data_IF_212033850151
#
_entry.id   IF_212033850151
#
_cell.length_a   1.000
_cell.length_b   1.000
_cell.length_c   1.000
_cell.angle_alpha   90.00
_cell.angle_beta   90.00
_cell.angle_gamma   90.00
#
_symmetry.space_group_name_H-M   'P 1'
#
loop_
_entity.id
_entity.type
_entity.pdbx_description
1 polymer ?
#
# COMPACT_ATOMS: atom_id res chain seq x y z
N UNK A 1 9.20 43.23 -18.10
CA UNK A 1 7.76 43.05 -17.62
C UNK A 1 8.10 41.52 -17.02
N UNK A 2 8.13 40.81 -17.74
CA UNK A 2 7.48 39.25 -17.86
C UNK A 2 9.02 38.46 -16.65
N UNK A 3 10.46 38.86 -16.67
CA UNK A 3 10.76 38.91 -15.48
C UNK A 3 10.57 38.38 -14.27
N UNK A 4 9.99 39.55 -13.67
CA UNK A 4 9.46 40.23 -12.60
C UNK A 4 8.09 39.93 -12.03
N UNK A 5 7.69 39.57 -13.11
CA UNK A 5 5.90 38.74 -13.06
C UNK A 5 6.76 36.90 -12.54
N UNK A 6 7.44 36.81 -13.65
CA UNK A 6 7.79 35.22 -13.42
C UNK A 6 8.82 35.22 -11.71
N UNK A 7 9.27 36.30 -11.29
CA UNK A 7 9.28 36.06 -9.97
C UNK A 7 9.25 36.27 -8.52
N UNK A 8 7.67 37.08 -8.63
CA UNK A 8 6.43 37.48 -8.08
C UNK A 8 5.90 36.13 -8.25
N UNK A 9 5.34 35.50 -9.00
CA UNK A 9 4.90 33.96 -9.11
C UNK A 9 5.72 32.93 -8.26
N UNK A 10 7.18 32.97 -8.65
CA UNK A 10 7.64 31.61 -7.93
C UNK A 10 7.57 31.89 -6.17
N UNK A 11 7.31 33.43 -5.85
CA UNK A 11 7.71 33.79 -4.36
C UNK A 11 5.82 33.62 -3.72
N UNK A 12 5.36 33.68 -4.56
CA UNK A 12 3.82 33.08 -4.22
C UNK A 12 3.59 31.31 -4.04
N UNK A 13 4.58 30.98 -4.47
CA UNK A 13 4.53 29.27 -4.66
C UNK A 13 5.32 28.97 -3.01
N UNK A 14 4.42 29.33 -2.17
CA UNK A 14 4.39 28.99 -0.63
C UNK A 14 4.80 27.35 -0.25
N UNK A 15 5.93 26.97 0.39
CA UNK A 15 5.71 25.48 0.34
C UNK A 15 4.71 25.24 0.87
N UNK A 16 4.19 23.96 0.56
CA UNK A 16 2.77 23.29 1.23
C UNK A 16 3.41 22.33 2.20
N UNK A 17 3.22 22.88 3.38
CA UNK A 17 3.59 22.23 4.79
C UNK A 17 2.48 21.46 5.45
N UNK A 18 2.33 20.19 5.30
CA UNK A 18 1.61 19.30 5.97
C UNK A 18 0.98 20.13 7.43
N UNK A 19 -0.77 20.28 7.40
CA UNK A 19 -1.02 21.51 8.14
C UNK A 19 -1.11 20.52 9.55
N UNK A 20 -1.10 21.00 10.71
CA UNK A 20 -1.15 20.11 11.68
C UNK A 20 -2.20 20.43 12.72
N UNK A 21 -2.98 19.97 13.57
CA UNK A 21 -4.38 19.93 14.31
C UNK A 21 -3.46 19.48 15.87
N UNK A 22 -4.20 20.95 16.98
CA UNK A 22 -3.63 20.05 17.70
C UNK A 22 -4.66 19.50 18.35
N UNK A 23 -4.82 18.46 19.39
CA UNK A 23 -6.02 18.07 19.70
C UNK A 23 -5.07 17.69 21.17
N UNK A 24 -6.19 17.75 22.23
CA UNK A 24 -6.29 17.55 23.73
C UNK A 24 -6.43 16.54 24.05
N UNK A 25 -5.31 15.50 24.31
CA UNK A 25 -5.63 14.20 24.39
C UNK A 25 -5.77 13.81 26.76
N UNK A 26 -5.56 14.33 27.65
CA UNK A 26 -5.93 14.14 28.54
C UNK A 26 -6.72 15.12 29.71
N UNK A 27 -6.96 14.96 30.55
CA UNK A 27 -7.48 15.71 31.98
C UNK A 27 -6.25 16.41 32.09
N UNK A 28 -5.60 17.65 31.82
CA UNK A 28 -4.65 18.36 32.40
C UNK A 28 -3.98 18.98 31.16
N UNK A 29 -4.14 19.00 30.20
CA UNK A 29 -4.51 20.20 28.53
C UNK A 29 -3.09 19.72 28.04
N UNK A 30 -2.59 18.40 28.18
CA UNK A 30 -1.21 18.23 27.34
C UNK A 30 -2.19 17.68 25.81
N UNK A 31 -1.63 18.61 24.63
CA UNK A 31 -1.60 19.29 23.39
C UNK A 31 -0.63 18.35 22.83
N UNK A 32 -1.26 17.38 21.61
CA UNK A 32 -0.75 16.33 21.07
C UNK A 32 -0.64 17.06 19.07
N UNK A 33 0.00 17.26 18.62
CA UNK A 33 -0.03 17.33 17.28
C UNK A 33 0.03 16.39 16.33
N UNK A 34 -1.35 16.64 15.36
CA UNK A 34 -1.28 15.36 14.70
C UNK A 34 -1.22 15.64 13.18
N UNK A 35 -0.78 15.41 12.45
CA UNK A 35 -0.42 15.71 10.97
C UNK A 35 -1.52 15.54 10.22
N UNK A 36 -2.04 16.68 9.63
CA UNK A 36 -3.37 16.11 8.83
C UNK A 36 -3.31 15.55 7.57
N UNK A 37 -3.66 14.73 7.02
CA UNK A 37 -3.57 13.83 5.93
C UNK A 37 -4.97 13.64 5.29
N UNK A 38 -4.83 13.95 3.83
CA UNK A 38 -5.79 13.94 2.62
C UNK A 38 -6.19 12.83 2.72
N UNK A 39 -7.38 12.96 2.27
CA UNK A 39 -7.87 11.25 1.82
C UNK A 39 -6.83 10.43 0.77
N UNK A 40 -6.17 11.12 -0.42
CA UNK A 40 -5.50 10.65 -1.20
C UNK A 40 -3.82 10.31 -0.52
N UNK A 41 -3.41 11.12 0.59
CA UNK A 41 -2.44 9.87 1.22
C UNK A 41 -2.58 8.87 1.93
N UNK A 42 -3.69 9.08 2.77
CA UNK A 42 -4.24 8.23 3.53
C UNK A 42 -4.36 6.73 2.39
N UNK A 43 -4.81 7.43 1.15
CA UNK A 43 -5.43 6.04 0.60
C UNK A 43 -3.76 5.05 0.45
N UNK A 44 -2.96 5.91 -0.38
CA UNK A 44 -1.40 5.25 -0.53
C UNK A 44 -0.80 5.33 0.65
N UNK A 45 -1.34 5.43 2.04
CA UNK A 45 0.46 5.87 2.97
C UNK A 45 0.66 4.48 2.94
N UNK A 46 2.42 4.26 3.12
CA UNK A 46 3.06 3.27 2.52
C UNK A 46 3.32 2.72 1.59
N UNK A 47 2.62 3.42 0.28
CA UNK A 47 2.70 2.55 -0.54
C UNK A 47 3.18 3.51 -2.05
N UNK A 48 4.13 2.69 -2.75
CA UNK A 48 4.59 3.99 -3.51
C UNK A 48 3.75 3.96 -5.04
N UNK A 49 3.01 5.30 -4.74
CA UNK A 49 2.23 5.46 -5.97
C UNK A 49 3.07 5.92 -7.19
N UNK A 50 1.95 4.93 -8.46
CA UNK A 50 2.46 5.02 -10.00
C UNK A 50 2.18 5.99 -10.57
N UNK A 51 3.00 6.87 -11.08
CA UNK A 51 2.87 8.12 -11.42
C UNK A 51 2.86 8.13 -13.48
N UNK A 52 3.84 6.76 -13.90
CA UNK A 52 3.85 6.49 -15.37
C UNK A 52 2.89 5.81 -15.91
N UNK A 53 2.67 5.59 -17.11
CA UNK A 53 2.34 4.23 -17.36
C UNK A 53 3.12 2.98 -17.60
N UNK A 54 2.46 1.96 -17.54
CA UNK A 54 3.37 0.52 -17.40
C UNK A 54 4.60 0.24 -16.50
N UNK A 55 4.26 1.63 -15.28
CA UNK A 55 6.19 1.11 -14.37
C UNK A 55 5.16 0.64 -12.84
N UNK A 56 3.72 -0.15 -13.09
CA UNK A 56 3.08 -0.87 -12.03
C UNK A 56 3.91 -1.72 -11.45
N UNK A 57 4.32 -2.61 -12.14
CA UNK A 57 5.76 -3.11 -11.48
C UNK A 57 6.59 -2.71 -10.71
N UNK A 58 7.24 -1.74 -11.18
CA UNK A 58 8.49 -0.87 -10.64
C UNK A 58 7.59 -0.23 -9.49
N UNK A 59 6.79 0.42 -9.41
CA UNK A 59 5.50 0.92 -7.96
C UNK A 59 5.80 -0.16 -7.32
N UNK A 60 5.14 -1.36 -7.36
CA UNK A 60 5.38 -2.71 -6.54
C UNK A 60 6.11 -3.09 -6.05
N UNK A 61 7.39 -3.07 -6.66
CA UNK A 61 8.68 -3.12 -6.32
C UNK A 61 9.43 -2.43 -5.28
N UNK A 62 9.20 -1.11 -5.39
CA UNK A 62 9.72 -0.06 -4.78
C UNK A 62 8.44 0.54 -3.00
N UNK A 63 7.37 -0.21 -3.01
CA UNK A 63 6.89 -0.52 -1.78
C UNK A 63 7.36 -1.48 -1.16
N UNK A 64 7.73 -2.69 -1.33
CA UNK A 64 8.58 -4.03 -1.31
C UNK A 64 9.76 -3.72 -0.83
N UNK A 65 10.84 -2.75 -1.28
CA UNK A 65 12.01 -2.39 -1.21
C UNK A 65 12.29 -1.54 0.01
N UNK A 66 11.31 -0.68 -0.29
CA UNK A 66 11.34 0.86 0.84
C UNK A 66 10.79 0.02 2.03
N UNK A 67 9.24 -0.25 2.30
CA UNK A 67 8.76 -0.82 3.68
C UNK A 67 9.45 -2.08 3.95
N UNK A 68 9.85 -2.90 3.35
CA UNK A 68 10.76 -4.11 4.07
C UNK A 68 11.89 -4.47 4.11
N UNK A 69 12.42 -3.98 3.31
CA UNK A 69 13.59 -3.89 3.24
C UNK A 69 14.27 -2.24 3.54
N UNK A 70 13.80 -1.39 3.93
CA UNK A 70 14.32 0.00 4.55
C UNK A 70 15.25 0.71 3.42
N UNK A 71 14.65 0.37 2.01
CA UNK A 71 15.73 0.97 1.16
C UNK A 71 15.30 2.35 0.19
N UNK A 72 15.66 3.57 0.68
CA UNK A 72 15.18 4.71 0.28
C UNK A 72 15.40 4.64 -1.07
N UNK A 73 14.15 3.94 -1.84
CA UNK A 73 14.47 3.91 -3.31
C UNK A 73 12.47 4.37 -3.57
N UNK A 74 12.56 5.27 -4.92
CA UNK A 74 11.29 5.86 -5.27
C UNK A 74 10.99 4.91 -6.75
N UNK A 75 9.89 5.05 -7.40
CA UNK A 75 9.42 4.69 -8.55
C UNK A 75 10.69 4.98 -9.55
N UNK A 76 10.94 6.31 -9.49
CA UNK A 76 12.01 6.59 -10.82
C UNK A 76 13.13 5.79 -10.89
N UNK A 77 13.56 5.78 -9.80
CA UNK A 77 14.85 4.95 -9.46
C UNK A 77 14.48 3.43 -9.90
N UNK A 78 13.88 3.04 -9.56
CA UNK A 78 13.68 1.50 -9.90
C UNK A 78 13.10 1.37 -11.48
N UNK A 79 12.83 2.34 -12.42
CA UNK A 79 12.51 2.13 -13.38
C UNK A 79 13.65 2.57 -14.02
N UNK A 80 14.83 3.14 -13.82
CA UNK A 80 16.17 3.02 -14.25
C UNK A 80 16.70 2.35 -14.22
N UNK A 81 16.25 1.56 -13.09
CA UNK A 81 17.62 0.30 -12.42
C UNK A 81 17.32 -1.01 -13.22
N UNK A 82 15.76 -0.99 -13.67
CA UNK A 82 15.03 -2.08 -14.29
C UNK A 82 15.23 -1.87 -15.81
N UNK A 83 15.31 -0.95 -16.38
CA UNK A 83 15.52 -0.39 -17.93
C UNK A 83 16.99 -0.99 -18.33
N UNK A 84 17.99 -0.78 -17.56
CA UNK A 84 19.56 -1.25 -17.31
C UNK A 84 19.42 -2.86 -18.03
N UNK A 85 18.65 -3.17 -17.70
CA UNK A 85 18.70 -5.18 -18.02
C UNK A 85 17.28 -5.53 -18.79
N UNK A 86 16.47 -4.32 -19.08
CA UNK A 86 15.54 -4.67 -19.96
C UNK A 86 15.21 -4.36 -21.17
N UNK A 87 14.18 -4.85 -22.10
CA UNK A 87 14.45 -4.25 -23.86
C UNK A 87 13.10 -3.26 -23.55
N UNK A 88 14.24 -1.77 -23.92
CA UNK A 88 13.23 -1.05 -23.85
C UNK A 88 11.70 -1.00 -24.85
N UNK A 89 12.05 -1.52 -25.99
CA UNK A 89 11.19 -1.27 -26.97
C UNK A 89 9.63 -2.48 -26.01
N UNK A 90 10.12 -3.41 -26.07
CA UNK A 90 8.64 -4.18 -25.17
C UNK A 90 8.35 -3.09 -24.01
N UNK A 91 9.37 -2.98 -23.37
CA UNK A 91 8.74 -2.16 -21.80
C UNK A 91 7.52 -0.90 -22.09
N UNK A 92 8.22 0.21 -23.13
CA UNK A 92 7.32 1.38 -23.51
C UNK A 92 5.76 0.31 -24.15
N UNK A 93 5.96 -0.51 -24.14
CA UNK A 93 4.21 -1.13 -24.88
C UNK A 93 3.92 -2.35 -24.37
N UNK A 94 4.27 -3.17 -23.28
CA UNK A 94 3.61 -4.20 -22.51
C UNK A 94 3.95 -3.86 -21.08
N UNK A 95 5.02 -3.05 -20.67
CA UNK A 95 5.47 -2.34 -19.01
C UNK A 95 6.68 -3.79 -18.82
N UNK A 96 7.17 -3.83 -17.44
CA UNK A 96 7.90 -4.04 -16.80
C UNK A 96 7.02 -5.56 -16.77
N UNK A 97 8.19 -7.19 -16.92
CA UNK A 97 8.10 -8.18 -16.41
C UNK A 97 8.03 -8.84 -15.25
N UNK A 98 7.77 -10.10 -14.76
CA UNK A 98 8.70 -10.52 -13.58
C UNK A 98 10.00 -10.39 -13.50
N UNK A 99 10.24 -11.07 -15.06
CA UNK A 99 11.75 -11.30 -15.48
C UNK A 99 12.69 -9.96 -15.26
N UNK A 100 12.34 -8.97 -15.88
CA UNK A 100 12.97 -7.41 -15.24
C UNK A 100 12.90 -7.47 -14.21
N UNK A 101 12.02 -7.52 -13.59
CA UNK A 101 12.14 -7.51 -12.17
C UNK A 101 13.05 -8.45 -11.24
N UNK A 102 13.26 -9.39 -11.49
CA UNK A 102 14.08 -10.30 -11.15
C UNK A 102 15.44 -9.77 -11.28
N UNK A 103 15.93 -9.54 -12.34
CA UNK A 103 17.40 -9.14 -12.65
C UNK A 103 17.79 -8.15 -11.75
N UNK A 104 17.12 -6.98 -11.95
CA UNK A 104 17.16 -6.32 -10.79
C UNK A 104 17.01 -6.10 -9.51
N UNK A 105 16.41 -7.02 -8.73
CA UNK A 105 16.53 -7.24 -7.49
C UNK A 105 18.07 -8.14 -7.14
N UNK A 106 18.18 -9.14 -8.28
CA UNK A 106 19.48 -9.11 -8.46
C UNK A 106 21.05 -9.05 -8.75
N UNK A 107 20.83 -7.81 -9.43
CA UNK A 107 21.64 -6.68 -9.65
C UNK A 107 21.57 -6.09 -8.17
N UNK A 108 21.16 -5.88 -7.13
CA UNK A 108 21.42 -5.92 -5.78
C UNK A 108 21.61 -6.25 -5.22
N UNK A 109 22.05 -7.66 -5.06
CA UNK A 109 22.29 -8.53 -4.35
C UNK A 109 21.88 -9.05 -3.76
N UNK A 110 20.61 -8.93 -3.65
CA UNK A 110 19.24 -10.04 -3.61
C UNK A 110 18.55 -11.00 -4.17
N UNK A 111 17.41 -12.05 -3.69
CA UNK A 111 17.31 -12.85 -4.54
C UNK A 111 15.92 -12.71 -4.72
N UNK A 112 15.62 -12.88 -6.25
CA UNK A 112 14.43 -12.83 -6.38
C UNK A 112 14.03 -14.07 -7.23
N UNK A 113 12.20 -14.71 -6.59
CA UNK A 113 11.73 -15.71 -7.25
C UNK A 113 10.46 -15.51 -7.36
N UNK A 114 9.63 -16.47 -8.55
CA UNK A 114 8.37 -16.56 -9.24
C UNK A 114 8.10 -17.73 -8.85
N UNK A 115 6.74 -18.04 -8.11
CA UNK A 115 6.53 -19.62 -7.11
C UNK A 115 5.14 -19.82 -7.73
N UNK A 116 4.72 -20.88 -8.33
CA UNK A 116 3.22 -21.18 -8.63
C UNK A 116 2.66 -21.59 -7.29
N UNK A 117 1.87 -21.02 -6.70
CA UNK A 117 0.80 -21.30 -5.49
C UNK A 117 -0.31 -21.57 -5.54
N UNK A 118 -0.21 -22.73 -5.42
CA UNK A 118 -1.87 -23.25 -4.79
C UNK A 118 -3.07 -22.77 -4.34
N UNK A 119 -4.31 -22.29 -4.39
CA UNK A 119 -5.23 -21.42 -3.57
C UNK A 119 -5.36 -21.41 -2.04
N UNK A 120 -5.18 -22.67 -2.63
CA UNK A 120 -5.06 -22.90 -0.72
C UNK A 120 -3.74 -22.65 0.60
N UNK A 121 -3.10 -22.58 -0.42
CA UNK A 121 -1.79 -22.19 0.33
C UNK A 121 -1.13 -21.01 0.32
N UNK A 122 -2.26 -20.16 0.34
CA UNK A 122 -2.07 -18.27 -0.01
C UNK A 122 -2.10 -17.47 1.48
N UNK A 123 -2.62 -18.71 2.00
CA UNK A 123 -2.90 -18.05 3.84
C UNK A 123 -1.99 -18.36 4.40
N UNK A 124 -0.59 -19.58 3.71
CA UNK A 124 0.70 -19.69 4.73
C UNK A 124 1.64 -18.60 4.01
N UNK A 125 1.81 -17.99 3.08
CA UNK A 125 2.52 -16.61 2.47
C UNK A 125 2.16 -15.73 3.31
N UNK A 126 3.58 -15.26 4.38
CA UNK A 126 3.60 -14.77 5.50
C UNK A 126 4.73 -13.22 5.22
N UNK A 127 4.92 -13.02 3.65
CA UNK A 127 5.67 -11.82 3.83
C UNK A 127 5.28 -11.31 2.39
N UNK A 128 5.02 -9.78 2.02
CA UNK A 128 4.67 -9.52 1.24
C UNK A 128 5.26 -9.69 -0.35
N UNK A 129 4.49 -9.86 -1.33
CA UNK A 129 5.15 -10.26 -2.50
C UNK A 129 4.17 -9.83 -3.92
N UNK A 130 4.95 -9.73 -5.03
CA UNK A 130 4.35 -8.86 -6.15
C UNK A 130 3.23 -10.22 -6.76
N UNK A 131 2.53 -9.96 -6.77
CA UNK A 131 0.92 -10.56 -7.89
C UNK A 131 0.76 -9.74 -9.16
N UNK A 132 0.25 -10.82 -10.22
CA UNK A 132 -0.37 -10.17 -11.34
C UNK A 132 -1.76 -10.53 -11.04
N UNK A 133 -2.64 -9.46 -11.23
CA UNK A 133 -3.67 -9.70 -11.06
C UNK A 133 -4.78 -8.96 -12.58
N UNK A 134 -5.37 -9.73 -12.99
CA UNK A 134 -6.24 -9.50 -13.97
C UNK A 134 -7.62 -9.06 -13.69
N UNK A 135 -8.38 -7.44 -13.71
CA UNK A 135 -9.42 -7.05 -13.45
C UNK A 135 -10.13 -6.79 -14.69
N UNK A 136 -10.78 -7.27 -14.86
CA UNK A 136 -11.48 -7.24 -16.68
C UNK A 136 -10.70 -7.16 -17.37
N UNK A 137 -10.10 -7.77 -17.85
CA UNK A 137 -9.15 -7.47 -19.22
C UNK A 137 -7.34 -6.75 -18.86
N UNK A 138 -7.77 -5.78 -17.65
CA UNK A 138 -6.48 -5.08 -17.33
C UNK A 138 -5.60 -6.20 -16.73
N UNK A 139 -4.48 -6.22 -16.76
CA UNK A 139 -3.02 -7.02 -16.19
C UNK A 139 -2.50 -6.08 -15.32
N UNK A 140 -2.36 -6.10 -13.96
CA UNK A 140 -1.64 -5.50 -13.25
C UNK A 140 -0.82 -5.87 -12.06
N UNK A 141 0.41 -5.38 -11.94
CA UNK A 141 0.96 -5.95 -10.62
C UNK A 141 0.75 -5.00 -9.25
N UNK A 142 0.57 -5.48 -8.64
CA UNK A 142 -0.24 -5.30 -7.20
C UNK A 142 1.15 -5.98 -6.21
N UNK A 143 0.86 -5.27 -4.85
CA UNK A 143 1.55 -5.78 -3.32
C UNK A 143 0.63 -6.35 -2.90
N UNK A 144 0.77 -7.97 -2.84
CA UNK A 144 -0.41 -8.97 -2.17
C UNK A 144 0.34 -8.72 -0.52
N UNK A 145 -0.24 -7.88 0.46
CA UNK A 145 0.90 -7.76 1.94
C UNK A 145 0.24 -8.57 2.64
N UNK A 146 -0.69 -8.90 2.93
CA UNK A 146 -1.35 -10.37 4.20
C UNK A 146 -2.83 -10.93 3.56
N UNK A 147 -2.75 -12.23 3.77
CA UNK A 147 -4.39 -12.75 4.01
C UNK A 147 -4.87 -13.27 5.48
N UNK A 148 -5.76 -12.74 5.53
CA UNK A 148 -5.93 -12.71 7.35
C UNK A 148 -7.92 -12.63 7.13
N UNK A 149 -8.29 -13.55 7.78
CA UNK A 149 -9.50 -13.63 8.22
C UNK A 149 -10.50 -13.80 7.34
N UNK A 150 -10.14 -14.71 5.66
CA UNK A 150 -10.40 -14.78 4.63
C UNK A 150 -10.60 -13.43 3.58
N UNK A 151 -9.72 -12.46 3.52
CA UNK A 151 -9.58 -11.53 3.11
C UNK A 151 -8.32 -11.57 2.64
N UNK A 152 -7.61 -10.62 1.52
CA UNK A 152 -6.66 -10.45 0.57
C UNK A 152 -6.22 -9.38 0.72
N UNK A 153 -5.29 -8.43 1.63
CA UNK A 153 -5.23 -7.60 1.41
C UNK A 153 -4.19 -6.93 0.56
N UNK A 154 -4.13 -6.03 -0.65
CA UNK A 154 -3.74 -5.58 -1.54
C UNK A 154 -3.56 -3.89 -1.37
N UNK A 155 -2.07 -4.15 -1.63
CA UNK A 155 -1.27 -2.23 -1.90
C UNK A 155 -0.93 -2.85 -3.71
N UNK A 156 -2.30 -2.02 -4.00
CA UNK A 156 -2.59 -1.16 -5.31
C UNK A 156 -1.76 -0.09 -6.39
N UNK A 157 -0.55 -0.09 -6.50
CA UNK A 157 -0.03 1.05 -6.97
C UNK A 157 -0.87 2.45 -7.80
N UNK A 158 -1.56 2.18 -8.03
CA UNK A 158 -2.84 3.30 -8.99
C UNK A 158 -4.05 3.01 -7.73
N UNK A 159 -4.33 2.42 -7.46
CA UNK A 159 -5.84 2.43 -6.73
C UNK A 159 -5.61 2.56 -5.28
N UNK A 160 -4.35 2.20 -4.51
CA UNK A 160 -4.06 2.51 -3.22
C UNK A 160 -4.18 0.78 -2.33
N UNK A 161 -4.27 0.91 -0.64
CA UNK A 161 -4.67 0.37 -0.36
C UNK A 161 -6.27 -0.21 -0.57
N UNK A 162 -6.33 -1.59 -1.06
CA UNK A 162 -7.45 -2.39 -1.15
C UNK A 162 -7.83 -3.99 -0.63
N UNK A 163 -8.91 -4.28 -0.19
CA UNK A 163 -9.24 -5.65 0.13
C UNK A 163 -10.14 -6.16 -0.84
N UNK A 164 -9.91 -7.80 -1.13
CA UNK A 164 -11.02 -8.58 -1.86
C UNK A 164 -11.30 -10.00 -0.73
N UNK A 165 -12.24 -10.55 -0.77
CA UNK A 165 -12.31 -11.95 -0.61
C UNK A 165 -11.45 -12.71 -1.51
N UNK A 166 -11.09 -13.72 -0.44
CA UNK A 166 -10.09 -14.80 -1.14
C UNK A 166 -10.70 -15.46 -2.75
N UNK A 167 -12.05 -15.13 -2.54
CA UNK A 167 -12.99 -15.88 -3.74
C UNK A 167 -12.43 -15.00 -4.95
N UNK A 168 -12.70 -13.76 -4.81
CA UNK A 168 -12.80 -12.64 -5.33
C UNK A 168 -11.55 -12.59 -5.82
N UNK A 169 -10.52 -12.64 -5.19
CA UNK A 169 -9.34 -12.58 -5.46
C UNK A 169 -8.67 -13.65 -6.54
N UNK A 170 -9.06 -14.94 -6.05
CA UNK A 170 -9.07 -15.92 -7.04
C UNK A 170 -9.25 -15.69 -8.47
N UNK A 171 -10.15 -14.97 -8.79
CA UNK A 171 -10.58 -14.87 -10.03
C UNK A 171 -10.09 -14.72 -11.14
N UNK A 172 -9.37 -13.27 -10.19
CA UNK A 172 -8.08 -12.97 -11.47
C UNK A 172 -6.60 -12.69 -10.73
N UNK A 173 -6.25 -13.63 -9.92
CA UNK A 173 -5.11 -14.26 -10.06
C UNK A 173 -4.41 -14.99 -10.97
N UNK A 174 -3.17 -15.03 -11.40
CA UNK A 174 -3.08 -16.10 -12.13
C UNK A 174 -2.55 -17.29 -10.96
N UNK A 175 -2.11 -17.20 -10.06
CA UNK A 175 -1.52 -18.27 -9.16
C UNK A 175 0.05 -18.21 -9.13
N UNK A 176 0.12 -17.03 -9.40
CA UNK A 176 2.32 -16.67 -9.40
C UNK A 176 2.11 -15.53 -8.25
N UNK A 177 2.99 -16.07 -7.14
CA UNK A 177 3.75 -14.72 -6.65
C UNK A 177 4.98 -14.96 -6.63
N UNK A 178 5.66 -13.33 -6.87
CA UNK A 178 6.88 -12.76 -7.22
C UNK A 178 7.58 -12.60 -5.80
N UNK A 179 8.49 -13.39 -5.12
CA UNK A 179 9.32 -12.76 -3.95
C UNK A 179 10.81 -12.31 -3.93
N UNK A 180 10.85 -11.40 -3.17
CA UNK A 180 12.12 -10.53 -2.96
C UNK A 180 12.59 -11.02 -1.33
N UNK A 181 13.81 -12.01 -1.47
CA UNK A 181 14.19 -12.42 -0.38
C UNK A 181 15.81 -12.26 -0.32
N UNK A 182 16.19 -11.07 0.14
CA UNK A 182 17.56 -10.32 0.72
C UNK A 182 17.72 -10.45 1.98
N UNK A 183 19.06 -9.92 2.47
CA UNK A 183 19.79 -9.64 3.44
C UNK A 183 18.82 -8.19 3.89
N UNK A 184 18.16 -8.45 5.69
CA UNK A 184 17.72 -6.87 5.89
C UNK A 184 16.33 -7.03 5.79
N UNK A 185 15.88 -8.01 5.72
CA UNK A 185 13.93 -7.86 6.03
C UNK A 185 13.78 -7.94 7.00
N UNK A 186 13.04 -6.62 6.85
CA UNK A 186 12.36 -6.32 8.23
C UNK A 186 10.73 -7.34 8.45
N UNK A 187 11.32 -8.34 9.65
CA UNK A 187 9.85 -9.26 10.18
C UNK A 187 8.65 -8.38 10.39
N UNK A 188 8.56 -7.09 11.31
CA UNK A 188 7.76 -6.53 11.27
C UNK A 188 7.38 -5.29 10.87
N UNK A 189 7.52 -5.10 9.50
CA UNK A 189 7.56 -3.85 8.41
C UNK A 189 5.95 -3.72 8.35
N UNK A 190 5.51 -2.48 7.97
CA UNK A 190 4.47 -2.15 7.81
C UNK A 190 3.24 -2.43 6.83
N UNK A 191 3.99 -3.16 6.00
CA UNK A 191 3.18 -3.97 4.87
C UNK A 191 2.61 -5.74 5.39
N UNK A 192 2.98 -5.38 6.73
CA UNK A 192 2.36 -6.98 7.02
C UNK A 192 0.95 -6.36 8.27
N UNK A 193 0.98 -5.39 8.46
CA UNK A 193 -0.18 -4.53 9.08
C UNK A 193 -0.72 -3.12 8.15
N UNK A 194 -1.21 -3.50 7.11
CA UNK A 194 -1.76 -2.16 6.31
C UNK A 194 -3.42 -1.91 6.79
N UNK A 195 -3.05 -0.24 6.74
CA UNK A 195 -4.54 0.39 6.79
C UNK A 195 -5.88 -0.31 6.02
N UNK A 196 -6.80 -0.24 6.73
CA UNK A 196 -8.40 -0.77 6.52
C UNK A 196 -8.37 0.67 5.26
N UNK A 197 -8.70 -0.36 4.27
CA UNK A 197 -9.03 0.68 2.59
C UNK A 197 -10.24 1.42 3.08
N UNK A 198 -10.10 2.82 2.63
CA UNK A 198 -11.12 3.86 2.54
C UNK A 198 -12.42 3.46 1.83
N UNK A 199 -13.01 3.18 2.89
CA UNK A 199 -14.38 2.54 2.15
C UNK A 199 -16.00 3.23 3.22
N UNK A 200 -16.19 3.90 2.26
CA UNK A 200 -17.84 4.35 2.73
C UNK A 200 -18.79 3.48 3.18
N UNK A 201 -18.83 2.43 2.46
CA UNK A 201 -19.83 0.98 2.85
C UNK A 201 -19.63 0.45 4.19
N UNK A 202 -20.32 0.53 5.13
CA UNK A 202 -20.75 0.10 6.14
C UNK A 202 -19.75 0.42 7.33
N UNK A 203 -19.40 1.87 7.21
CA UNK A 203 -18.64 2.98 8.21
C UNK A 203 -19.64 4.04 8.39
N UNK A 204 -20.67 4.47 7.79
CA UNK A 204 -21.63 5.17 8.16
C UNK A 204 -23.35 4.73 9.08
N UNK A 205 -23.35 3.53 8.91
CA UNK A 205 -23.85 2.15 9.62
C UNK A 205 -23.37 1.75 11.21
N UNK A 206 -22.36 2.01 11.35
CA UNK A 206 -21.34 1.29 12.09
C UNK A 206 -22.19 1.68 14.11
N UNK A 207 -23.84 2.39 14.36
CA UNK A 207 -24.19 2.65 14.92
C UNK A 207 -25.02 1.54 15.80
N UNK A 208 -23.85 0.55 15.96
CA UNK A 208 -24.38 -0.68 16.92
C UNK A 208 -24.98 0.35 18.30
N UNK A 209 -26.59 0.18 18.55
CA UNK A 209 -26.45 0.46 19.98
C UNK A 209 -25.71 -0.28 21.41
N UNK A 210 -25.74 0.52 22.11
CA UNK A 210 -24.88 -0.44 23.04
C UNK A 210 -25.75 -1.76 23.84
N UNK A 211 -24.91 -2.76 24.13
CA UNK A 211 -25.98 -3.98 24.15
C UNK A 211 -26.21 -3.60 25.66
N UNK A 212 -27.09 -4.63 26.13
CA UNK A 212 -27.16 -4.57 27.61
C UNK A 212 -26.27 -5.24 28.72
N UNK A 213 -25.79 -6.01 27.54
CA UNK A 213 -24.29 -6.48 28.47
C UNK A 213 -22.97 -5.96 28.51
N UNK A 214 -22.96 -5.01 27.31
CA UNK A 214 -21.90 -3.91 27.31
C UNK A 214 -22.26 -2.71 28.18
N UNK A 215 -23.18 -2.48 28.61
CA UNK A 215 -23.85 -1.03 29.42
C UNK A 215 -23.38 -1.32 30.90
N UNK A 216 -23.06 -2.81 30.94
CA UNK A 216 -22.81 -2.96 32.37
C UNK A 216 -21.32 -2.93 33.06
N UNK A 217 -20.54 -1.94 31.80
CA UNK A 217 -19.29 -2.19 31.65
C UNK A 217 -18.90 -0.45 31.97
N UNK A 218 -20.04 -0.24 31.60
CA UNK A 218 -20.20 1.42 31.98
C UNK A 218 -20.72 2.10 32.62
N UNK A 219 -21.20 1.03 33.71
CA UNK A 219 -21.65 1.22 35.23
C UNK A 219 -22.87 1.55 35.41
N UNK A 220 -23.86 0.80 34.35
CA UNK A 220 -25.64 0.26 34.63
C UNK A 220 -25.53 -0.48 35.54
N UNK A 221 -26.47 -0.10 36.16
CA UNK A 221 -27.24 -1.23 37.41
C UNK A 221 -28.32 -1.99 36.51
N UNK A 222 -28.58 -3.22 36.95
CA UNK A 222 -28.80 -4.17 36.24
C UNK A 222 -30.75 -4.10 36.57
N UNK A 223 -30.73 -2.85 37.65
CA UNK A 223 -32.13 -2.80 37.86
C UNK A 223 -32.54 -1.17 37.25
N UNK A 224 -31.36 -0.98 36.42
CA UNK A 224 -31.83 0.22 35.16
C UNK A 224 -32.53 0.20 34.00
N UNK A 225 -32.73 -1.00 33.65
CA UNK A 225 -32.86 -1.45 32.97
C UNK A 225 -34.55 -2.93 32.48
N UNK A 226 -34.99 -2.14 33.63
CA UNK A 226 -36.39 -2.79 33.71
C UNK A 226 -37.62 -1.64 34.57
#
# INVERSE_FOLDING_TARGET
MRIFALAFLLCLASVSEAAQMPLSVLPGGAVVFKPLQSLRERKFADLVQQKTDFSCGAAALATILRQAYWLDVDEHQIIEGMLAHADQNLVRTQGFSMLDMKRYVESLGMRARGYRVAPDTLHSVRIPVVVLMDVRGYKHFVVMQKVDKGWVYIGDPVLGHKRYKVEDFLKGWNGIIFAVIGQGYDKNNILLDPPLPLTAKGRVDTFTPVKDNELLDFGFIKSDFF
#
